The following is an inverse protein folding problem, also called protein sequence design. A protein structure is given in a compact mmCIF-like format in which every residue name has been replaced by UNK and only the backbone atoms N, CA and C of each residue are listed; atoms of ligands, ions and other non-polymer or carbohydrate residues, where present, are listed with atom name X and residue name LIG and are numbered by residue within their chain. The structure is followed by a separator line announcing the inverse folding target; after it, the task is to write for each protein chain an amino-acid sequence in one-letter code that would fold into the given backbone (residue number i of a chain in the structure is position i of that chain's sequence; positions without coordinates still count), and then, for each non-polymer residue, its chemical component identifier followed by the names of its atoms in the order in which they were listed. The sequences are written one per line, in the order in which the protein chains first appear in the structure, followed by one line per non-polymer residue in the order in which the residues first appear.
data_IF_047057152360
#
_entry.id   IF_047057152360
#
_cell.length_a   1.000
_cell.length_b   1.000
_cell.length_c   1.000
_cell.angle_alpha   90.00
_cell.angle_beta   90.00
_cell.angle_gamma   90.00
#
_symmetry.space_group_name_H-M   'P 1'
#
loop_
_entity.id
_entity.type
_entity.pdbx_description
1 polymer ?
#
# COMPACT_ATOMS: atom_id res chain seq x y z
N UNK A 1 -2.22 21.91 29.24
CA UNK A 1 -1.03 21.22 28.26
C UNK A 1 -1.18 21.99 26.91
N UNK A 2 -0.07 23.09 26.59
CA UNK A 2 0.23 23.39 25.12
C UNK A 2 0.07 22.56 24.24
N UNK A 3 -0.19 22.83 23.15
CA UNK A 3 -0.26 21.87 22.06
C UNK A 3 1.49 21.90 21.40
N UNK A 4 1.83 21.13 21.15
CA UNK A 4 2.90 20.89 20.39
C UNK A 4 2.65 21.03 18.92
N UNK A 5 4.03 21.88 18.46
CA UNK A 5 4.25 22.00 16.63
C UNK A 5 4.75 21.12 16.07
N UNK A 6 4.63 20.13 15.71
CA UNK A 6 5.64 19.77 14.84
C UNK A 6 6.08 19.83 13.41
N UNK A 7 6.93 19.66 13.14
CA UNK A 7 7.06 19.95 11.54
C UNK A 7 6.04 18.60 10.58
N UNK A 8 5.81 19.07 9.41
CA UNK A 8 4.80 18.45 8.68
C UNK A 8 5.17 16.59 8.18
N UNK A 9 4.73 15.96 8.56
CA UNK A 9 4.89 14.51 8.34
C UNK A 9 3.70 13.79 7.62
N UNK A 10 4.05 12.33 7.41
CA UNK A 10 2.94 11.38 6.75
C UNK A 10 2.19 10.85 7.80
N UNK A 11 1.73 11.53 9.20
CA UNK A 11 1.38 11.07 10.63
C UNK A 11 -0.05 11.18 10.53
N UNK A 12 -1.36 9.88 9.79
CA UNK A 12 -2.16 9.30 9.61
C UNK A 12 -2.53 8.25 10.62
N UNK A 13 -3.10 8.58 11.46
CA UNK A 13 -3.49 7.03 12.21
C UNK A 13 -5.29 7.00 12.75
N UNK A 14 -5.45 5.67 12.57
CA UNK A 14 -4.13 4.15 12.70
C UNK A 14 -3.73 4.03 11.09
N UNK A 15 -2.62 3.21 10.91
CA UNK A 15 -2.33 3.28 9.82
C UNK A 15 -2.74 1.69 9.62
N UNK A 16 -3.62 0.97 8.35
CA UNK A 16 -3.50 -0.32 8.42
C UNK A 16 -1.77 -1.24 8.57
N UNK A 17 -1.78 -2.79 8.46
CA UNK A 17 -0.58 -3.05 8.31
C UNK A 17 -0.82 -4.44 7.43
N UNK A 18 -1.12 -4.43 6.22
CA UNK A 18 -1.52 -5.19 4.97
C UNK A 18 -0.39 -5.90 4.86
N UNK A 19 -0.76 -7.38 4.17
CA UNK A 19 0.39 -7.63 3.25
C UNK A 19 -0.30 -7.96 2.07
N UNK A 20 0.05 -7.18 1.19
CA UNK A 20 -0.24 -7.62 -0.47
C UNK A 20 0.98 -8.78 -1.15
N UNK A 21 0.14 -9.62 -1.88
CA UNK A 21 1.03 -10.84 -2.42
C UNK A 21 0.69 -10.24 -4.00
N UNK A 22 1.85 -10.71 -4.64
CA UNK A 22 1.77 -10.59 -6.58
C UNK A 22 3.16 -11.93 -6.25
N UNK A 23 2.92 -11.99 -8.23
CA UNK A 23 3.50 -12.88 -9.20
C UNK A 23 2.97 -13.37 -9.84
N UNK A 24 2.74 -13.95 -10.90
CA UNK A 24 2.23 -14.94 -12.15
C UNK A 24 2.66 -16.35 -11.97
N UNK A 25 3.76 -16.23 -11.69
CA UNK A 25 4.67 -17.70 -11.78
C UNK A 25 5.91 -17.55 -10.51
N UNK A 26 5.94 -18.96 -10.45
CA UNK A 26 6.86 -19.61 -9.02
C UNK A 26 8.68 -18.03 -8.62
N UNK A 27 8.84 -17.94 -10.06
CA UNK A 27 10.30 -16.86 -9.92
C UNK A 27 10.06 -15.24 -9.68
N UNK A 28 8.32 -14.97 -9.66
CA UNK A 28 8.22 -13.62 -9.12
C UNK A 28 7.00 -13.40 -8.26
N UNK A 29 7.31 -14.89 -7.26
CA UNK A 29 6.48 -14.76 -5.92
C UNK A 29 7.27 -14.03 -5.22
N UNK A 30 6.09 -12.67 -4.68
CA UNK A 30 6.55 -11.92 -3.55
C UNK A 30 5.63 -11.22 -2.69
N UNK A 31 5.98 -10.72 -1.44
CA UNK A 31 4.67 -9.96 -0.78
C UNK A 31 6.09 -9.11 0.14
N UNK A 32 5.01 -8.33 0.12
CA UNK A 32 4.93 -6.94 0.56
C UNK A 32 4.26 -6.21 1.69
N UNK A 33 4.66 -5.37 2.79
CA UNK A 33 3.69 -4.19 4.00
C UNK A 33 3.34 -3.38 3.49
N UNK A 34 2.13 -2.77 3.37
CA UNK A 34 1.41 -1.57 2.76
C UNK A 34 0.71 -0.90 4.01
N UNK A 35 1.33 -0.11 4.31
CA UNK A 35 -0.10 1.21 5.49
C UNK A 35 -0.48 1.89 4.27
N UNK A 36 -0.41 2.20 3.03
CA UNK A 36 -0.43 2.81 2.09
C UNK A 36 -2.21 2.66 1.06
N UNK A 37 -2.81 2.68 2.61
CA UNK A 37 -3.81 1.53 1.67
C UNK A 37 -5.31 1.61 2.31
N UNK A 38 -6.92 1.31 1.82
CA UNK A 38 -7.68 1.47 2.45
C UNK A 38 -8.64 1.32 1.07
N UNK A 39 -10.12 1.53 1.78
CA UNK A 39 -11.36 0.87 1.02
C UNK A 39 -11.36 2.17 0.37
N UNK A 40 -11.88 2.03 -1.14
CA UNK A 40 -12.16 3.11 -2.13
C UNK A 40 -13.81 3.84 -2.58
N UNK A 41 -14.69 2.10 -2.41
CA UNK A 41 -15.69 2.19 -2.57
C UNK A 41 -16.38 1.10 -2.32
N UNK A 42 -17.76 1.38 -1.60
CA UNK A 42 -18.48 -0.25 -1.39
C UNK A 42 -18.93 -0.80 -2.83
N UNK A 43 -19.56 -0.17 -3.98
CA UNK A 43 -20.07 -0.44 -5.19
C UNK A 43 -19.42 0.22 -6.61
N UNK A 44 -18.58 -0.23 -7.16
CA UNK A 44 -17.90 -1.86 -7.07
C UNK A 44 -17.18 -1.83 -5.71
N UNK A 45 -16.99 -2.83 -5.41
CA UNK A 45 -16.36 -2.76 -4.00
C UNK A 45 -14.93 -2.51 -4.36
N UNK A 46 -13.94 -1.79 -3.98
CA UNK A 46 -12.96 -1.44 -4.30
C UNK A 46 -11.84 -1.33 -3.17
N UNK A 47 -10.46 -1.82 -3.32
CA UNK A 47 -9.57 -1.06 -2.23
C UNK A 47 -8.29 -0.64 -3.78
N UNK A 48 -7.93 0.62 -2.39
CA UNK A 48 -6.21 0.87 -3.44
C UNK A 48 -5.16 0.46 -2.50
N UNK A 49 -3.49 0.58 -3.30
CA UNK A 49 -2.73 0.50 -2.39
C UNK A 49 -1.71 1.32 -3.38
N UNK A 50 -0.85 2.29 -2.56
CA UNK A 50 0.10 3.18 -2.86
C UNK A 50 1.31 2.50 -3.07
N UNK A 51 2.11 1.95 -4.40
CA UNK A 51 3.38 0.92 -4.38
C UNK A 51 4.05 2.18 -5.16
N UNK A 52 5.79 2.37 -4.60
CA UNK A 52 6.33 2.94 -5.33
C UNK A 52 6.92 2.17 -6.39
N UNK A 53 7.23 3.28 -7.62
CA UNK A 53 7.57 2.33 -8.76
C UNK A 53 9.26 1.79 -8.61
N UNK A 54 10.15 2.40 -8.00
CA UNK A 54 11.15 1.61 -7.30
C UNK A 54 11.18 0.64 -6.99
N UNK A 55 10.04 0.18 -6.12
CA UNK A 55 9.64 -1.34 -5.62
C UNK A 55 9.23 -2.51 -6.47
N UNK A 56 10.31 -3.31 -6.69
CA UNK A 56 10.17 -4.63 -6.85
C UNK A 56 9.02 -5.27 -7.69
N UNK A 57 7.91 -5.30 -6.62
CA UNK A 57 6.46 -5.33 -6.60
C UNK A 57 5.74 -4.58 -7.71
N UNK A 58 5.61 -3.23 -7.80
CA UNK A 58 5.80 -2.48 -8.47
C UNK A 58 5.49 -2.99 -10.55
N UNK A 59 6.66 -3.01 -10.22
CA UNK A 59 6.45 -4.11 -12.14
C UNK A 59 5.75 -5.71 -11.87
N UNK A 60 5.73 -6.35 -11.09
CA UNK A 60 5.11 -7.28 -11.06
C UNK A 60 3.83 -6.83 -10.90
N UNK A 61 3.14 -6.28 -10.50
CA UNK A 61 1.53 -5.29 -9.98
C UNK A 61 1.34 -4.74 -11.44
N UNK A 62 1.93 -4.24 -12.00
CA UNK A 62 1.29 -3.59 -13.42
C UNK A 62 1.68 -4.16 -14.49
N UNK A 63 2.29 -5.79 -14.76
CA UNK A 63 2.30 -6.61 -15.31
C UNK A 63 1.32 -7.65 -15.49
N UNK A 64 0.06 -7.62 -14.57
CA UNK A 64 -0.60 -8.34 -14.46
C UNK A 64 -2.02 -8.03 -13.98
N UNK A 65 -2.38 -6.39 -14.08
CA UNK A 65 -3.14 -5.74 -14.32
C UNK A 65 -3.97 -5.70 -15.42
#
# INVERSE_FOLDING_TARGET
MPKLIWKPGTMIYPLPAVMVSCGSEPSEYNILTVSWTGTVCTDPPMCYISVRPERHSYNIIRKTR
#
